data_IF_579993957932
#
_entry.id   IF_579993957932
#
_cell.length_a   1.000
_cell.length_b   1.000
_cell.length_c   1.000
_cell.angle_alpha   90.00
_cell.angle_beta   90.00
_cell.angle_gamma   90.00
#
_symmetry.space_group_name_H-M   'P 1'
#
loop_
_entity.id
_entity.type
_entity.pdbx_description
1 polymer ?
#
# COMPACT_ATOMS: atom_id res chain seq x y z
N UNK A 1 -23.93 -19.59 -11.39
CA UNK A 1 -23.84 -18.04 -11.17
C UNK A 1 -24.50 -17.66 -9.83
N UNK A 2 -23.69 -17.14 -8.93
CA UNK A 2 -23.66 -16.58 -7.37
C UNK A 2 -24.00 -15.19 -8.40
N UNK A 3 -25.76 -14.73 -7.87
CA UNK A 3 -25.84 -13.49 -8.24
C UNK A 3 -25.34 -12.17 -7.42
N UNK A 4 -24.91 -11.10 -8.13
CA UNK A 4 -23.99 -9.94 -7.35
C UNK A 4 -24.96 -10.26 -5.95
N UNK A 5 -24.24 -10.07 -4.57
CA UNK A 5 -25.02 -9.61 -3.64
C UNK A 5 -24.92 -8.16 -3.60
N UNK A 6 -26.31 -7.59 -3.62
CA UNK A 6 -26.23 -5.69 -3.59
C UNK A 6 -25.20 -5.73 -2.56
N UNK A 7 -24.19 -5.02 -2.80
CA UNK A 7 -23.27 -4.22 -1.72
C UNK A 7 -23.40 -2.90 -1.84
N UNK A 8 -23.90 -2.27 -0.65
CA UNK A 8 -24.28 -0.91 -0.46
C UNK A 8 -22.63 -0.08 0.13
N UNK A 9 -22.55 0.55 -0.03
CA UNK A 9 -21.27 1.16 0.44
C UNK A 9 -22.04 1.71 2.26
N UNK A 10 -20.94 1.51 2.98
CA UNK A 10 -21.77 2.43 4.80
C UNK A 10 -22.38 3.49 4.23
N UNK A 11 -22.10 4.55 3.56
CA UNK A 11 -22.29 5.63 3.54
C UNK A 11 -23.71 5.29 3.37
N UNK A 12 -24.04 4.88 2.00
CA UNK A 12 -25.48 4.51 1.96
C UNK A 12 -26.26 4.55 2.26
N UNK A 13 -26.07 3.16 3.02
CA UNK A 13 -26.59 2.59 3.85
C UNK A 13 -27.17 3.51 5.20
N UNK A 14 -25.91 4.32 5.54
CA UNK A 14 -26.12 5.43 6.85
C UNK A 14 -26.75 6.65 6.21
N UNK A 15 -26.69 6.87 5.15
CA UNK A 15 -27.48 8.18 5.08
C UNK A 15 -26.53 9.25 4.80
N UNK A 16 -24.80 8.86 5.04
CA UNK A 16 -24.12 9.98 5.39
C UNK A 16 -22.88 10.39 4.05
N UNK A 17 -22.62 11.83 3.79
CA UNK A 17 -22.13 12.01 2.60
C UNK A 17 -20.58 10.85 1.91
N UNK A 18 -20.79 10.56 0.53
CA UNK A 18 -19.66 9.98 0.36
C UNK A 18 -18.36 10.28 0.75
N UNK A 19 -17.61 9.37 1.28
CA UNK A 19 -15.69 10.34 1.40
C UNK A 19 -15.13 10.33 -0.53
N UNK A 20 -15.06 11.72 0.07
CA UNK A 20 -14.35 11.99 -1.38
C UNK A 20 -12.63 11.73 -1.18
N UNK A 21 -12.15 11.50 -2.35
CA UNK A 21 -10.62 11.39 -2.42
C UNK A 21 -9.77 12.35 -2.06
N UNK A 22 -8.93 12.39 -1.21
CA UNK A 22 -8.22 14.01 -0.98
C UNK A 22 -7.07 14.12 -2.17
N UNK A 23 -7.13 15.20 -2.73
CA UNK A 23 -6.08 15.54 -3.73
C UNK A 23 -4.53 15.18 -3.45
N UNK A 24 -3.64 15.33 -4.27
CA UNK A 24 -2.46 15.29 -3.52
C UNK A 24 -2.00 15.70 -2.71
N UNK A 25 -0.71 15.76 -1.91
CA UNK A 25 -0.16 17.06 -0.78
C UNK A 25 0.01 18.49 -1.98
N UNK A 26 0.62 17.92 -3.10
CA UNK A 26 1.23 19.00 -3.79
C UNK A 26 -0.33 20.01 -4.70
N UNK A 27 -1.49 19.09 -4.59
CA UNK A 27 -2.46 19.91 -5.43
C UNK A 27 -3.50 20.34 -4.14
N UNK A 28 -2.92 20.63 -2.80
CA UNK A 28 -4.33 20.46 -1.74
C UNK A 28 -3.59 22.06 -1.18
N UNK A 29 -4.91 22.91 -1.41
CA UNK A 29 -5.19 24.14 -0.68
C UNK A 29 -3.96 24.59 -0.02
N UNK A 30 -3.41 25.60 0.50
CA UNK A 30 -2.10 25.92 2.11
C UNK A 30 -3.31 25.76 2.84
N UNK A 31 -4.83 26.03 2.89
CA UNK A 31 -5.58 26.21 4.46
C UNK A 31 -6.43 24.80 4.25
N UNK A 32 -5.72 23.76 3.40
CA UNK A 32 -6.53 22.34 3.66
C UNK A 32 -6.64 21.70 4.88
N UNK A 33 -5.68 21.81 5.59
CA UNK A 33 -5.68 21.28 7.17
C UNK A 33 -6.39 22.22 7.90
N UNK A 34 -6.64 23.07 7.58
CA UNK A 34 -7.24 24.20 8.61
C UNK A 34 -8.93 23.89 8.18
N UNK A 35 -8.79 23.48 7.47
CA UNK A 35 -10.43 23.16 7.52
C UNK A 35 -11.19 21.81 7.65
N UNK A 36 -10.48 20.87 7.67
CA UNK A 36 -10.63 19.49 8.30
C UNK A 36 -10.94 19.46 9.35
N UNK A 37 -12.08 18.89 9.81
CA UNK A 37 -12.47 18.24 11.13
C UNK A 37 -11.57 17.00 11.13
N UNK A 38 -10.83 17.88 12.33
CA UNK A 38 -9.73 16.69 13.27
C UNK A 38 -10.57 15.75 14.47
N UNK A 39 -12.01 16.23 14.31
CA UNK A 39 -12.29 15.81 15.62
C UNK A 39 -11.46 15.80 17.16
N UNK A 40 -11.32 17.34 17.05
CA UNK A 40 -10.67 17.71 18.33
C UNK A 40 -11.87 18.02 19.49
N UNK A 41 -13.18 18.47 18.87
CA UNK A 41 -14.24 18.69 20.18
C UNK A 41 -14.24 17.45 20.61
N UNK A 42 -14.54 15.95 19.76
CA UNK A 42 -14.75 14.66 20.27
C UNK A 42 -14.18 14.20 21.29
N UNK A 43 -14.76 14.15 22.67
CA UNK A 43 -14.17 13.32 23.73
C UNK A 43 -13.89 11.89 23.49
N UNK A 44 -12.42 11.75 24.14
CA UNK A 44 -12.24 10.20 24.56
C UNK A 44 -12.86 9.19 24.74
N UNK A 45 -13.24 8.05 24.23
CA UNK A 45 -14.09 7.25 24.31
C UNK A 45 -14.69 6.17 22.87
N UNK A 46 -16.35 5.39 23.34
CA UNK A 46 -16.16 4.84 21.75
C UNK A 46 -17.42 5.96 21.06
N UNK A 47 -17.44 6.09 20.17
CA UNK A 47 -18.62 6.52 19.58
C UNK A 47 -19.62 5.57 19.20
N UNK A 48 -20.86 6.12 18.77
CA UNK A 48 -22.26 5.42 18.77
C UNK A 48 -21.91 3.86 17.82
N UNK A 49 -20.81 4.18 16.83
CA UNK A 49 -20.26 2.91 15.75
C UNK A 49 -19.27 2.29 16.74
N UNK A 50 -19.34 2.06 17.48
CA UNK A 50 -18.52 1.75 18.53
C UNK A 50 -16.87 1.37 18.23
N UNK A 51 -17.02 2.79 17.45
CA UNK A 51 -15.40 3.38 16.73
C UNK A 51 -14.54 3.83 18.23
N UNK A 52 -13.03 3.49 18.84
CA UNK A 52 -12.72 3.99 19.70
C UNK A 52 -12.09 5.85 19.19
N UNK A 53 -12.23 6.53 19.49
CA UNK A 53 -11.74 8.15 20.01
C UNK A 53 -10.49 7.80 21.10
N UNK A 54 -9.16 7.67 20.31
CA UNK A 54 -8.10 7.83 21.18
C UNK A 54 -8.02 9.08 21.78
N UNK A 55 -7.02 9.10 23.22
CA UNK A 55 -7.09 10.40 23.70
C UNK A 55 -5.82 11.25 23.36
N UNK A 56 -4.81 10.32 23.01
CA UNK A 56 -3.80 11.14 21.89
C UNK A 56 -4.14 11.54 20.52
N UNK A 57 -4.23 12.89 20.08
CA UNK A 57 -4.21 13.01 18.61
C UNK A 57 -3.01 13.16 17.60
N UNK A 58 -2.63 12.06 16.81
CA UNK A 58 -1.75 12.62 15.98
C UNK A 58 -1.71 13.43 14.98
N UNK A 59 -0.40 14.10 14.76
CA UNK A 59 -0.14 15.23 13.51
C UNK A 59 -0.61 15.52 12.73
N UNK A 60 -1.57 16.27 12.26
CA UNK A 60 -1.82 16.33 10.86
C UNK A 60 -1.90 17.59 10.42
N UNK A 61 -1.56 17.57 8.89
CA UNK A 61 -0.71 18.75 8.43
C UNK A 61 0.13 18.42 7.23
N UNK A 62 0.48 19.78 6.17
CA UNK A 62 1.90 19.89 5.73
C UNK A 62 3.08 18.71 6.04
N UNK A 63 3.72 17.88 5.48
CA UNK A 63 5.33 17.80 5.85
C UNK A 63 6.29 18.95 6.04
N UNK A 64 6.69 18.73 7.24
CA UNK A 64 7.42 20.15 7.60
C UNK A 64 9.05 19.45 6.91
N UNK A 65 9.66 20.29 6.82
CA UNK A 65 11.34 19.62 6.36
C UNK A 65 12.00 18.43 6.61
N UNK A 66 11.90 18.40 8.16
CA UNK A 66 12.40 16.81 8.32
C UNK A 66 11.35 15.79 8.10
N UNK A 67 10.07 15.92 7.89
CA UNK A 67 9.78 14.67 7.67
C UNK A 67 9.64 14.50 6.19
N UNK A 68 9.83 15.41 5.14
CA UNK A 68 9.65 15.76 3.78
C UNK A 68 11.03 14.85 3.15
N UNK A 69 12.32 15.22 4.24
CA UNK A 69 13.62 14.75 4.06
C UNK A 69 13.59 13.12 4.75
N UNK A 70 13.04 12.84 6.04
CA UNK A 70 13.00 11.57 5.97
C UNK A 70 12.02 10.71 5.02
N UNK A 71 11.05 11.26 4.63
CA UNK A 71 9.94 10.72 3.44
C UNK A 71 11.18 10.09 2.10
N UNK A 72 11.67 11.25 1.61
CA UNK A 72 13.24 11.13 0.53
C UNK A 72 13.87 10.08 0.68
N UNK A 73 14.65 10.14 1.93
CA UNK A 73 15.43 8.97 2.42
C UNK A 73 14.80 7.64 2.09
N UNK A 74 13.51 7.56 2.94
CA UNK A 74 13.12 6.39 3.07
C UNK A 74 12.86 5.81 1.62
N UNK A 75 12.72 6.33 0.42
CA UNK A 75 12.05 6.47 -0.92
C UNK A 75 13.00 5.67 -1.81
N UNK A 76 14.42 6.22 -1.18
CA UNK A 76 15.76 5.92 -1.89
C UNK A 76 16.19 4.39 -1.82
N UNK A 77 15.25 3.72 -0.98
CA UNK A 77 15.65 1.95 -0.64
C UNK A 77 14.73 1.40 -2.10
N UNK A 78 13.43 2.20 -2.05
CA UNK A 78 13.03 1.39 -3.31
C UNK A 78 13.24 2.25 -4.88
N UNK A 79 14.14 3.11 -4.90
CA UNK A 79 14.57 3.66 -6.21
C UNK A 79 16.01 2.51 -5.97
N UNK A 80 16.86 2.06 -5.43
CA UNK A 80 18.24 1.43 -4.93
C UNK A 80 17.63 -0.55 -5.42
N UNK A 81 16.64 -0.92 -5.00
CA UNK A 81 16.46 -2.35 -4.37
C UNK A 81 15.85 -2.94 -5.23
N UNK A 82 14.34 -1.86 -6.29
CA UNK A 82 13.23 -2.47 -6.93
C UNK A 82 14.20 -2.74 -8.26
N UNK A 83 13.77 -4.28 -8.37
CA UNK A 83 14.59 -4.58 -9.63
C UNK A 83 13.49 -4.59 -11.24
N UNK A 84 14.45 -3.78 -12.02
CA UNK A 84 14.03 -2.95 -13.40
C UNK A 84 12.74 -4.09 -14.37
N UNK A 85 13.37 -5.74 -14.61
CA UNK A 85 12.63 -6.29 -15.09
C UNK A 85 11.38 -6.56 -14.89
N UNK A 86 11.29 -6.96 -13.18
CA UNK A 86 10.19 -7.68 -13.10
C UNK A 86 9.10 -6.49 -11.25
N UNK A 87 9.90 -5.30 -11.74
CA UNK A 87 9.47 -4.61 -10.69
C UNK A 87 9.14 -4.84 -9.15
N UNK A 88 9.69 -6.38 -8.57
CA UNK A 88 9.72 -6.19 -7.37
C UNK A 88 11.24 -5.54 -6.63
N UNK A 89 10.41 -5.55 -5.39
CA UNK A 89 11.57 -4.80 -4.48
C UNK A 89 12.12 -5.13 -3.27
N UNK A 90 13.21 -5.91 -3.31
CA UNK A 90 14.10 -6.77 -2.55
C UNK A 90 13.70 -6.73 -0.76
N UNK A 91 13.26 -7.64 -0.23
CA UNK A 91 13.16 -7.25 1.81
C UNK A 91 14.16 -6.88 2.04
N UNK A 92 15.34 -6.79 1.59
CA UNK A 92 16.65 -6.78 2.89
C UNK A 92 17.97 -6.07 1.38
N UNK A 93 17.87 -4.94 1.63
CA UNK A 93 19.57 -4.09 0.75
C UNK A 93 18.95 -4.92 -0.52
N UNK A 94 20.68 -6.00 -0.57
CA UNK A 94 20.73 -6.60 -1.80
C UNK A 94 20.27 -8.05 -1.74
N UNK A 95 19.83 -8.23 -1.43
CA UNK A 95 19.32 -9.83 -1.02
C UNK A 95 18.03 -10.34 -2.24
N UNK A 96 18.35 -10.67 -3.19
CA UNK A 96 17.06 -10.56 -4.35
C UNK A 96 15.77 -11.38 -3.75
N UNK A 97 15.41 -11.18 -2.83
CA UNK A 97 14.00 -11.95 -1.93
C UNK A 97 12.94 -11.15 -1.83
N UNK A 98 12.16 -11.58 -1.83
CA UNK A 98 10.70 -10.44 -1.11
C UNK A 98 9.44 -11.44 -0.90
N UNK A 99 8.56 -11.28 -0.26
CA UNK A 99 7.39 -12.20 0.23
C UNK A 99 6.37 -11.21 0.10
N UNK A 100 4.82 -11.73 -0.17
CA UNK A 100 4.20 -11.15 -0.18
C UNK A 100 3.82 -9.46 0.70
N UNK A 101 4.33 -9.97 1.65
CA UNK A 101 4.38 -8.77 2.65
C UNK A 101 5.63 -7.64 2.39
N UNK A 102 6.27 -7.81 1.96
CA UNK A 102 7.83 -7.20 1.89
C UNK A 102 6.67 -6.13 0.45
N UNK A 103 6.56 -7.01 -0.41
CA UNK A 103 5.92 -6.56 -1.68
C UNK A 103 4.66 -5.99 -1.65
N UNK A 104 3.67 -5.94 -0.64
CA UNK A 104 2.54 -5.18 0.22
C UNK A 104 2.99 -3.91 0.43
N UNK A 105 4.50 -3.95 1.63
CA UNK A 105 5.22 -2.28 1.73
C UNK A 105 5.94 -1.62 0.60
N UNK A 106 6.25 -2.11 -0.74
CA UNK A 106 6.68 -1.52 -1.91
C UNK A 106 5.34 -0.57 -2.20
N UNK A 107 4.42 -1.42 -2.20
CA UNK A 107 3.03 -1.01 -2.87
C UNK A 107 2.72 0.19 -2.14
N UNK A 108 2.57 0.00 -0.23
CA UNK A 108 2.65 1.35 -0.05
C UNK A 108 3.35 2.61 -0.01
N UNK A 109 4.36 2.21 0.05
CA UNK A 109 5.60 3.04 -0.21
C UNK A 109 5.32 3.92 -1.50
N UNK A 110 4.95 3.35 -2.51
CA UNK A 110 4.32 4.07 -4.02
C UNK A 110 3.84 4.63 -3.64
N UNK A 111 2.46 4.32 -3.03
CA UNK A 111 1.55 5.22 -3.14
C UNK A 111 1.59 6.36 -2.34
N UNK A 112 2.52 6.42 -1.25
CA UNK A 112 2.92 7.10 -0.10
C UNK A 112 3.34 8.66 -0.70
N UNK A 113 4.56 7.42 -1.78
CA UNK A 113 5.65 8.72 -2.30
C UNK A 113 4.64 9.23 -3.61
N UNK A 114 3.98 8.80 -4.42
CA UNK A 114 2.96 9.54 -5.32
C UNK A 114 2.36 11.01 -4.70
N UNK A 115 1.19 10.90 -3.67
CA UNK A 115 0.56 10.99 -2.95
C UNK A 115 1.33 12.06 -1.75
N UNK A 116 2.64 11.92 -1.86
CA UNK A 116 3.64 13.07 -1.09
C UNK A 116 4.32 13.72 -2.26
N UNK A 117 3.80 13.44 -3.27
CA UNK A 117 4.98 14.30 -4.48
C UNK A 117 5.92 14.40 -4.64
N UNK A 118 6.66 12.74 -4.16
CA UNK A 118 8.57 12.66 -3.94
C UNK A 118 8.48 11.97 -5.29
N UNK A 119 7.30 11.43 -6.30
CA UNK A 119 6.91 11.37 -7.90
C UNK A 119 5.88 11.80 -8.47
N UNK A 120 6.28 11.75 -9.92
CA UNK A 120 5.31 11.93 -10.72
C UNK A 120 4.40 10.30 -11.05
N UNK A 121 2.99 11.02 -11.69
CA UNK A 121 2.39 9.84 -12.23
C UNK A 121 2.66 8.64 -13.00
N UNK A 122 3.61 9.23 -13.62
CA UNK A 122 4.35 8.39 -15.00
C UNK A 122 5.33 7.14 -13.91
N UNK A 123 5.99 7.73 -13.02
CA UNK A 123 6.73 6.81 -12.76
C UNK A 123 5.71 5.88 -12.00
N UNK A 124 5.30 6.53 -11.10
CA UNK A 124 4.20 5.32 -10.43
C UNK A 124 3.12 4.63 -11.16
N UNK A 125 2.58 4.72 -12.10
CA UNK A 125 2.10 3.97 -13.42
C UNK A 125 3.00 3.19 -13.90
N UNK A 126 4.16 3.51 -14.50
CA UNK A 126 5.26 2.64 -14.62
C UNK A 126 6.06 1.48 -13.43
N UNK A 127 6.07 1.78 -12.79
CA UNK A 127 5.82 0.91 -11.34
C UNK A 127 5.09 -0.14 -11.03
N UNK A 128 3.61 0.50 -10.39
CA UNK A 128 2.56 -0.49 -10.47
C UNK A 128 2.42 -1.46 -11.76
N UNK A 129 2.28 -0.70 -12.86
CA UNK A 129 2.24 -1.83 -14.25
C UNK A 129 3.32 -2.98 -13.87
N UNK A 130 4.31 -2.67 -13.94
CA UNK A 130 5.35 -3.74 -14.28
C UNK A 130 5.59 -4.92 -12.85
N UNK A 131 5.24 -4.14 -11.45
CA UNK A 131 5.15 -4.96 -10.47
C UNK A 131 3.88 -6.28 -10.84
N UNK A 132 3.12 -5.60 -11.59
CA UNK A 132 1.38 -6.32 -11.37
C UNK A 132 1.60 -6.73 -12.51
N UNK A 133 2.29 -6.93 -13.48
CA UNK A 133 2.35 -7.45 -14.79
C UNK A 133 3.19 -8.71 -14.22
N UNK A 134 4.35 -8.53 -13.39
CA UNK A 134 5.25 -9.79 -12.75
C UNK A 134 4.04 -10.70 -11.74
N UNK A 135 3.28 -9.68 -10.82
CA UNK A 135 2.56 -10.67 -10.06
C UNK A 135 1.60 -11.40 -10.44
N UNK A 136 0.78 -11.05 -11.80
CA UNK A 136 0.02 -12.03 -12.48
C UNK A 136 0.59 -12.99 -13.13
N UNK A 137 1.76 -13.49 -13.11
CA UNK A 137 2.49 -14.14 -13.81
C UNK A 137 3.16 -15.28 -13.17
N UNK A 138 2.93 -14.59 -11.71
CA UNK A 138 4.14 -15.60 -10.57
C UNK A 138 3.74 -16.78 -10.84
N UNK A 139 4.16 -17.90 -10.90
CA UNK A 139 3.97 -19.72 -10.59
C UNK A 139 3.68 -19.31 -8.99
N UNK A 140 2.52 -20.36 -9.04
CA UNK A 140 1.61 -20.37 -7.61
C UNK A 140 2.06 -21.56 -6.99
N UNK A 141 2.64 -22.27 -5.62
CA UNK A 141 2.32 -22.64 -4.35
C UNK A 141 1.22 -24.22 -5.22
N UNK A 142 1.77 -24.93 -5.40
CA UNK A 142 0.54 -26.11 -6.21
C UNK A 142 -0.65 -25.45 -7.08
N UNK A 143 -0.21 -24.67 -7.85
CA UNK A 143 -1.26 -23.96 -8.76
C UNK A 143 -2.30 -22.87 -7.71
N UNK A 144 -2.33 -23.04 -7.00
CA UNK A 144 -3.57 -22.65 -5.70
C UNK A 144 -3.18 -20.88 -5.28
N UNK A 145 -2.22 -20.61 -4.36
CA UNK A 145 -1.75 -19.65 -3.94
C UNK A 145 -0.65 -19.07 -4.19
N UNK A 146 0.01 -17.81 -3.87
CA UNK A 146 0.94 -17.47 -4.42
C UNK A 146 2.02 -18.07 -2.90
N UNK A 147 3.71 -18.47 -3.64
CA UNK A 147 4.76 -18.87 -2.48
C UNK A 147 4.84 -17.67 -1.99
N UNK A 148 5.60 -18.62 -0.36
CA UNK A 148 5.91 -17.11 0.36
C UNK A 148 6.87 -16.43 -0.22
N UNK A 149 7.73 -16.94 -0.45
CA UNK A 149 8.85 -16.05 -1.04
C UNK A 149 9.17 -16.27 -2.35
N UNK A 150 9.42 -15.29 -3.27
CA UNK A 150 9.76 -15.32 -4.81
C UNK A 150 11.21 -14.67 -5.06
N UNK A 151 12.58 -14.90 -5.80
CA UNK A 151 13.38 -14.21 -6.23
C UNK A 151 12.70 -13.07 -6.90
N UNK A 152 13.17 -11.80 -6.50
CA UNK A 152 13.11 -10.62 -6.90
C UNK A 152 13.46 -10.51 -8.38
N UNK A 153 14.59 -10.88 -8.49
CA UNK A 153 14.76 -10.43 -10.33
C UNK A 153 14.33 -11.76 -11.32
N UNK A 154 13.67 -13.03 -10.93
CA UNK A 154 13.16 -13.56 -11.83
C UNK A 154 11.60 -13.84 -11.62
N UNK A 155 11.24 -13.83 -10.47
CA UNK A 155 10.29 -13.86 -10.43
C UNK A 155 9.52 -15.50 -9.60
N UNK A 156 10.56 -16.13 -10.02
CA UNK A 156 10.61 -17.39 -9.64
C UNK A 156 10.52 -17.66 -8.07
N UNK A 157 10.01 -19.11 -7.37
CA UNK A 157 9.26 -19.43 -6.50
C UNK A 157 10.94 -19.51 -5.87
N UNK A 158 10.82 -19.44 -4.53
CA UNK A 158 11.98 -19.76 -3.85
C UNK A 158 11.59 -20.47 -2.21
N UNK A 159 12.62 -21.45 -1.95
CA UNK A 159 12.29 -20.90 -0.78
C UNK A 159 13.17 -19.81 0.13
N UNK A 160 13.61 -20.02 1.66
CA UNK A 160 13.98 -19.00 2.28
C UNK A 160 15.51 -18.79 2.42
N UNK A 161 16.37 -19.59 1.92
CA UNK A 161 17.34 -19.68 0.99
C UNK A 161 17.90 -18.91 0.00
N UNK A 162 16.68 -18.40 -0.84
CA UNK A 162 16.62 -17.86 -1.86
C UNK A 162 17.15 -19.26 -3.46
N UNK A 163 16.91 -20.64 -2.87
CA UNK A 163 17.20 -21.67 -3.94
C UNK A 163 15.95 -22.21 -3.93
N UNK A 164 15.95 -22.55 -5.84
CA UNK A 164 14.60 -23.00 -6.25
C UNK A 164 13.51 -23.90 -4.98
N UNK A 165 12.43 -23.74 -4.90
CA UNK A 165 11.85 -24.50 -4.01
C UNK A 165 10.41 -23.98 -3.48
N UNK A 166 9.57 -24.66 -2.80
CA UNK A 166 8.01 -24.18 -2.38
C UNK A 166 8.11 -24.46 -1.12
N UNK A 167 7.39 -23.20 -0.21
CA UNK A 167 7.54 -23.48 1.00
C UNK A 167 6.02 -23.60 1.56
N UNK A 168 5.13 -22.89 1.06
CA UNK A 168 4.13 -22.91 1.39
C UNK A 168 2.91 -21.40 0.92
N UNK A 169 1.94 -20.85 1.45
CA UNK A 169 1.20 -19.84 1.43
C UNK A 169 1.42 -19.05 2.82
N UNK A 170 1.11 -17.43 2.59
CA UNK A 170 0.73 -16.83 3.99
C UNK A 170 -1.12 -15.98 3.73
N UNK A 171 -1.73 -16.52 4.09
CA UNK A 171 -3.27 -15.69 4.60
C UNK A 171 -2.78 -14.36 4.44
N UNK A 172 -2.04 -14.28 5.67
CA UNK A 172 -1.82 -12.84 5.99
C UNK A 172 -1.13 -12.27 5.36
N UNK A 173 -0.51 -12.69 4.93
CA UNK A 173 0.69 -11.65 3.19
C UNK A 173 -0.47 -11.30 2.44
N UNK A 174 -0.85 -12.41 1.67
CA UNK A 174 -2.31 -12.02 0.74
C UNK A 174 -3.30 -11.51 0.97
N UNK A 175 -3.80 -11.22 2.34
CA UNK A 175 -4.27 -10.14 2.88
C UNK A 175 -3.82 -8.42 3.09
N UNK A 176 -2.75 -8.48 3.26
CA UNK A 176 -2.09 -7.18 3.37
C UNK A 176 -1.70 -6.67 1.93
N UNK A 177 -1.37 -7.91 1.30
CA UNK A 177 -1.23 -7.14 -0.61
C UNK A 177 -2.51 -6.81 -1.18
N UNK A 178 -4.09 -7.64 -0.81
CA UNK A 178 -4.94 -7.47 -1.35
C UNK A 178 -5.43 -5.87 -0.59
N UNK A 179 -5.58 -5.79 0.34
CA UNK A 179 -5.67 -4.19 1.14
C UNK A 179 -4.94 -3.44 0.32
N UNK A 180 -3.73 -3.43 0.14
CA UNK A 180 -2.82 -2.59 -0.72
C UNK A 180 -3.60 -2.45 -2.45
N UNK A 181 -3.80 -3.52 -3.02
CA UNK A 181 -4.22 -3.85 -4.31
C UNK A 181 -5.72 -2.69 -4.05
N UNK A 182 -6.68 -2.79 -3.14
CA UNK A 182 -7.53 -2.29 -2.92
C UNK A 182 -7.75 -0.73 -2.99
N UNK A 183 -6.34 0.08 -2.32
CA UNK A 183 -6.05 1.25 -2.02
C UNK A 183 -5.74 2.23 -3.28
N UNK A 184 -4.47 0.95 -4.30
CA UNK A 184 -4.17 1.36 -5.16
C UNK A 184 -5.26 1.65 -6.38
N UNK A 185 -6.54 0.71 -6.02
CA UNK A 185 -7.02 0.24 -7.57
C UNK A 185 -8.05 1.48 -7.36
N UNK A 186 -7.89 2.59 -5.69
CA UNK A 186 -8.89 3.56 -5.52
C UNK A 186 -8.02 5.31 -5.69
N UNK A 187 -6.66 4.80 -6.53
CA UNK A 187 -5.96 5.91 -6.52
C UNK A 187 -5.79 6.64 -8.08
#
# INVERSE_FOLDING_TARGET
>A
MRGNVPSVTTSVYYKEPRREKPPRMCEMPKTYFDKLDQGYEKASGYTRRNEYIRKYRPRRGFLNERELRAAKVAWTYFEQFTQENTGLANSVGNYPSTTLWDTASYVAGAVAAYELCLIEKPEFDRRMTRLFTTIKGLELFRGEMPNKVYHTKSGMKVDYTNKAGEIGFSALDIGRMLVWMRIVKNR
#
